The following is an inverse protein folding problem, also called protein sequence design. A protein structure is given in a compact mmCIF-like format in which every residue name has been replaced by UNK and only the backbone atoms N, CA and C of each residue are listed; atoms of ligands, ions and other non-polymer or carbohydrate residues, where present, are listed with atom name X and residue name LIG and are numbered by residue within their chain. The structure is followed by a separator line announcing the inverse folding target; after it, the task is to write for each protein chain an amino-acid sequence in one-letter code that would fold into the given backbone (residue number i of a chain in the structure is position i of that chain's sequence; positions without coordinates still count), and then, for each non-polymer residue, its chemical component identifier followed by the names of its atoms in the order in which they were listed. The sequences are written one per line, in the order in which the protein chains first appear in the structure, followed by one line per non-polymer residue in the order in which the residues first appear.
data_IF_723514818154
#
_entry.id   IF_723514818154
#
_cell.length_a   1.000
_cell.length_b   1.000
_cell.length_c   1.000
_cell.angle_alpha   90.00
_cell.angle_beta   90.00
_cell.angle_gamma   90.00
#
_symmetry.space_group_name_H-M   'P 1'
#
loop_
_entity.id
_entity.type
_entity.pdbx_description
1 polymer ?
#
# COMPACT_ATOMS: atom_id res chain seq x y z
N UNK A 1 4.37 1.02 10.88
CA UNK A 1 4.55 -0.47 10.01
C UNK A 1 4.44 0.29 8.35
N UNK A 2 3.78 0.68 7.77
CA UNK A 2 3.41 1.43 6.63
C UNK A 2 4.49 1.94 6.44
N UNK A 3 4.82 3.04 6.97
CA UNK A 3 5.91 4.16 6.99
C UNK A 3 7.52 3.28 6.97
N UNK A 4 7.51 2.60 7.85
CA UNK A 4 9.03 2.11 7.72
C UNK A 4 8.92 0.75 6.89
N UNK A 5 7.98 0.44 6.25
CA UNK A 5 8.24 -0.60 5.22
C UNK A 5 8.33 0.27 4.10
N UNK A 6 7.74 1.11 3.19
CA UNK A 6 7.52 1.93 2.30
C UNK A 6 8.95 2.48 2.45
N UNK A 7 9.94 3.19 3.43
CA UNK A 7 11.19 3.64 3.73
C UNK A 7 12.12 2.47 3.08
N UNK A 8 12.30 1.40 3.81
CA UNK A 8 12.97 0.51 3.09
C UNK A 8 13.23 0.64 1.40
N UNK A 9 12.20 0.35 1.04
CA UNK A 9 12.12 0.14 -0.46
C UNK A 9 12.46 1.43 -0.96
N UNK A 10 12.02 2.66 -0.46
CA UNK A 10 12.51 3.70 -1.25
C UNK A 10 14.15 3.98 -0.83
N UNK A 11 14.81 3.45 0.49
CA UNK A 11 16.35 3.39 0.46
C UNK A 11 16.24 2.57 -1.08
N UNK A 12 16.06 2.02 -1.75
CA UNK A 12 16.75 0.83 -2.26
C UNK A 12 16.03 1.31 -4.14
N UNK A 13 16.05 2.65 -3.77
CA UNK A 13 15.76 3.56 -5.30
C UNK A 13 14.42 3.09 -5.98
N UNK A 14 13.14 2.83 -5.23
CA UNK A 14 12.07 2.92 -4.97
C UNK A 14 11.14 4.14 -5.41
N UNK A 15 10.26 4.24 -6.04
CA UNK A 15 9.15 5.25 -5.73
C UNK A 15 7.98 4.93 -5.06
N UNK A 16 7.56 5.99 -4.57
CA UNK A 16 6.31 5.66 -3.43
C UNK A 16 4.95 6.42 -4.05
N UNK A 17 3.52 6.14 -4.02
CA UNK A 17 2.55 6.76 -4.39
C UNK A 17 1.68 6.65 -2.68
N UNK A 18 1.65 7.84 -1.93
CA UNK A 18 1.19 7.80 -0.51
C UNK A 18 -0.38 8.31 -0.68
N UNK A 19 -1.13 7.58 -0.21
CA UNK A 19 -2.59 8.09 -0.19
C UNK A 19 -2.96 8.18 1.33
N UNK A 20 -3.14 9.44 1.86
CA UNK A 20 -3.71 9.49 2.98
C UNK A 20 -4.73 10.47 3.07
N UNK A 21 -5.94 9.64 2.92
CA UNK A 21 -6.89 10.35 3.09
C UNK A 21 -7.47 11.61 4.43
N UNK A 22 -6.46 11.06 5.56
CA UNK A 22 -6.70 11.54 6.67
C UNK A 22 -5.81 13.10 6.84
N UNK A 23 -4.66 13.02 5.69
CA UNK A 23 -3.59 13.97 5.58
C UNK A 23 -2.89 14.26 6.85
N UNK A 24 -2.92 13.16 8.02
CA UNK A 24 -2.10 13.35 9.19
C UNK A 24 -1.19 12.11 9.02
N UNK A 25 -1.54 11.18 8.64
CA UNK A 25 -0.66 9.60 9.25
C UNK A 25 0.46 9.41 8.32
N UNK A 26 0.61 10.35 7.18
CA UNK A 26 1.90 10.36 6.48
C UNK A 26 2.89 11.77 6.15
N UNK A 27 3.01 12.50 7.16
CA UNK A 27 3.78 13.91 6.77
C UNK A 27 4.28 13.79 6.24
N UNK A 28 5.85 12.96 6.80
CA UNK A 28 6.77 12.49 5.75
C UNK A 28 7.29 12.76 5.07
N UNK A 29 6.41 12.26 4.58
CA UNK A 29 5.97 11.91 2.82
C UNK A 29 6.07 13.28 1.75
N UNK A 30 6.21 13.97 2.29
CA UNK A 30 6.27 15.41 1.61
C UNK A 30 7.27 16.24 1.72
N UNK A 31 8.21 15.51 2.78
CA UNK A 31 9.62 15.65 2.26
C UNK A 31 10.43 15.54 1.35
N UNK A 32 10.03 13.75 0.91
CA UNK A 32 10.76 13.01 0.38
C UNK A 32 10.42 13.07 -1.41
N UNK A 33 11.91 13.77 -2.16
CA UNK A 33 11.39 13.64 -3.34
C UNK A 33 10.83 12.62 -4.10
N UNK A 34 10.95 11.53 -4.16
CA UNK A 34 10.55 10.36 -5.00
C UNK A 34 9.50 9.55 -3.79
N UNK A 35 8.69 10.45 -3.08
CA UNK A 35 7.16 10.50 -3.18
C UNK A 35 6.31 11.01 -3.23
N UNK A 36 5.24 10.74 -3.94
CA UNK A 36 4.02 11.56 -4.72
C UNK A 36 2.92 11.27 -3.02
N UNK A 37 2.54 12.41 -2.75
CA UNK A 37 1.71 12.31 -1.16
C UNK A 37 0.39 13.42 -1.63
N UNK A 38 -0.63 12.32 -1.97
CA UNK A 38 -2.17 12.75 -1.99
C UNK A 38 -3.08 12.48 -0.48
N UNK A 39 -3.74 13.35 -0.45
CA UNK A 39 -4.47 13.19 1.33
C UNK A 39 -6.05 13.65 0.88
N UNK A 40 -6.23 14.64 -0.48
CA UNK A 40 -7.61 15.02 -0.90
C UNK A 40 -8.33 13.74 -1.43
N UNK A 41 -9.90 13.66 -2.01
CA UNK A 41 -9.95 12.48 -2.43
C UNK A 41 -9.94 12.89 -4.25
N UNK A 42 -10.24 14.28 -4.54
CA UNK A 42 -10.00 14.86 -6.30
C UNK A 42 -8.30 13.80 -6.34
N UNK A 43 -7.54 14.58 -5.69
CA UNK A 43 -6.21 14.40 -6.02
C UNK A 43 -5.64 12.79 -5.45
N UNK A 44 -6.04 11.93 -4.95
CA UNK A 44 -6.29 10.16 -4.77
C UNK A 44 -6.85 9.96 -6.26
N UNK A 45 -7.78 10.02 -6.69
CA UNK A 45 -8.41 9.68 -7.77
C UNK A 45 -7.77 10.26 -8.57
N UNK A 46 -7.45 11.48 -9.17
CA UNK A 46 -6.19 11.74 -10.07
C UNK A 46 -4.91 10.59 -10.61
N UNK A 47 -4.39 10.49 -8.82
CA UNK A 47 -3.27 10.01 -8.92
C UNK A 47 -3.36 8.51 -9.35
N UNK A 48 -4.49 7.96 -8.76
CA UNK A 48 -4.51 6.31 -9.27
C UNK A 48 -4.95 6.29 -10.51
N UNK A 49 -5.67 7.70 -11.64
CA UNK A 49 -6.00 7.50 -12.84
C UNK A 49 -4.76 7.52 -13.38
N UNK A 50 -3.89 8.26 -13.42
CA UNK A 50 -2.29 8.20 -13.65
C UNK A 50 -1.73 6.93 -12.88
N UNK A 51 -1.64 6.31 -12.47
CA UNK A 51 -1.20 5.09 -12.27
C UNK A 51 -1.86 3.77 -12.70
N UNK A 52 -3.32 4.16 -13.23
CA UNK A 52 -3.51 3.30 -14.73
C UNK A 52 -2.61 3.26 -15.79
N UNK A 53 -2.23 4.70 -16.09
CA UNK A 53 -1.53 5.00 -17.20
C UNK A 53 0.01 4.78 -17.31
N UNK A 54 0.47 4.33 -15.79
CA UNK A 54 1.70 4.14 -15.61
C UNK A 54 1.96 2.73 -15.84
N UNK A 55 0.99 1.99 -15.18
CA UNK A 55 0.74 0.35 -15.61
C UNK A 55 0.46 0.13 -17.10
N UNK A 56 0.14 1.06 -17.87
CA UNK A 56 -0.21 0.44 -19.36
C UNK A 56 1.36 0.81 -19.78
N UNK A 57 2.36 1.73 -19.60
CA UNK A 57 3.40 1.74 -19.93
C UNK A 57 4.67 1.03 -19.60
N UNK A 58 4.10 0.90 -18.15
CA UNK A 58 5.42 -0.39 -17.76
C UNK A 58 5.07 -1.62 -18.56
N UNK A 59 3.75 -1.96 -18.63
CA UNK A 59 3.04 -3.34 -19.14
C UNK A 59 3.96 -3.38 -20.84
N UNK A 60 3.67 -2.34 -21.42
CA UNK A 60 3.88 -2.17 -23.02
C UNK A 60 5.55 -2.27 -22.75
N UNK A 61 6.52 -2.25 -22.38
CA UNK A 61 7.88 -2.58 -22.46
C UNK A 61 8.39 -4.40 -22.30
N UNK A 62 7.37 -4.49 -22.46
CA UNK A 62 7.41 -6.56 -22.25
C UNK A 62 8.41 -7.26 -21.46
N UNK A 63 8.75 -6.47 -20.31
CA UNK A 63 9.05 -7.09 -18.78
C UNK A 63 10.56 -6.03 -18.89
N UNK A 64 10.87 -5.44 -19.71
CA UNK A 64 12.51 -4.64 -19.69
C UNK A 64 12.21 -3.59 -19.03
N UNK A 65 12.22 -3.72 -17.50
CA UNK A 65 11.79 -2.92 -16.40
C UNK A 65 12.98 -2.38 -15.98
N UNK A 66 14.06 -2.73 -16.40
CA UNK A 66 15.39 -2.95 -15.22
C UNK A 66 15.80 -1.31 -15.16
N UNK A 67 15.70 -0.48 -16.03
CA UNK A 67 15.66 0.90 -15.78
C UNK A 67 14.60 1.70 -15.02
N UNK A 68 13.27 1.07 -14.42
CA UNK A 68 12.21 1.75 -13.82
C UNK A 68 12.24 1.34 -12.62
N UNK A 69 12.50 2.59 -11.91
CA UNK A 69 11.90 2.16 -10.15
C UNK A 69 10.60 1.47 -10.11
N UNK A 70 10.83 0.81 -8.79
CA UNK A 70 9.63 0.04 -8.58
C UNK A 70 8.73 1.28 -7.57
N UNK A 71 7.53 0.75 -7.98
CA UNK A 71 6.58 2.04 -7.20
C UNK A 71 6.18 1.30 -6.21
N UNK A 72 5.98 2.01 -5.23
CA UNK A 72 5.23 1.37 -4.20
C UNK A 72 4.28 2.20 -3.96
N UNK A 73 2.41 1.65 -4.15
CA UNK A 73 1.33 2.30 -3.91
C UNK A 73 0.80 2.24 -2.27
N UNK A 74 1.30 2.87 -1.51
CA UNK A 74 0.90 3.13 0.06
C UNK A 74 -0.28 3.67 0.11
N UNK A 75 -1.46 2.74 0.51
CA UNK A 75 -2.65 3.47 1.50
C UNK A 75 -3.09 3.02 2.61
N UNK A 76 -3.17 4.17 3.80
CA UNK A 76 -3.51 4.24 5.38
C UNK A 76 -4.03 3.46 5.13
N UNK A 77 -5.83 3.57 4.83
CA UNK A 77 -7.09 3.05 4.71
C UNK A 77 -7.52 3.04 3.02
N UNK A 78 -7.31 1.60 2.76
CA UNK A 78 -8.00 1.38 1.50
C UNK A 78 -9.33 1.40 1.63
N UNK A 79 -9.63 0.49 2.69
CA UNK A 79 -11.63 0.35 2.41
C UNK A 79 -12.36 2.09 2.76
N UNK A 80 -11.45 3.08 3.49
CA UNK A 80 -12.23 4.02 2.95
C UNK A 80 -12.31 5.28 2.01
N UNK A 81 -10.67 4.92 1.64
CA UNK A 81 -10.38 5.29 0.82
C UNK A 81 -11.34 4.93 -0.54
N UNK A 82 -11.48 3.85 -1.31
CA UNK A 82 -12.70 3.28 -1.76
C UNK A 82 -14.08 3.64 -1.77
N UNK A 83 -14.64 3.81 -0.69
CA UNK A 83 -15.98 4.07 -0.64
C UNK A 83 -15.58 5.67 -0.73
N UNK A 84 -14.81 6.87 -0.32
CA UNK A 84 -14.80 8.18 -0.93
C UNK A 84 -14.90 8.23 -1.85
N UNK A 85 -13.78 7.32 -2.84
CA UNK A 85 -13.63 7.84 -4.45
C UNK A 85 -15.13 7.29 -4.98
N UNK A 86 -15.65 6.10 -4.96
CA UNK A 86 -17.10 5.70 -5.87
C UNK A 86 -17.85 6.90 -5.62
N UNK A 87 -18.48 7.39 -3.69
CA UNK A 87 -19.21 9.38 -4.00
C UNK A 87 -18.55 9.81 -4.70
N UNK A 88 -17.22 10.20 -4.38
CA UNK A 88 -16.46 11.38 -5.45
C UNK A 88 -17.30 11.39 -7.04
N UNK A 89 -17.16 9.82 -7.58
CA UNK A 89 -16.88 9.31 -8.62
C UNK A 89 -18.81 9.72 -9.11
N UNK A 90 -19.81 9.46 -8.24
CA UNK A 90 -21.15 9.26 -7.89
C UNK A 90 -21.46 11.06 -8.36
N UNK A 91 -20.95 11.99 -7.90
CA UNK A 91 -20.98 13.20 -7.68
C UNK A 91 -20.80 13.76 -9.14
N UNK A 92 -19.68 13.19 -9.85
CA UNK A 92 -18.63 14.12 -10.79
C UNK A 92 -18.98 13.39 -12.04
N UNK A 93 -18.99 12.32 -12.03
CA UNK A 93 -19.51 11.46 -13.36
C UNK A 93 -20.53 11.71 -14.67
N UNK A 94 -20.14 12.01 -15.57
CA UNK A 94 -20.99 11.98 -16.62
C UNK A 94 -22.47 10.75 -17.32
N UNK A 95 -23.06 11.48 -18.03
CA UNK A 95 -24.20 10.26 -18.18
C UNK A 95 -23.23 9.28 -18.77
N UNK A 96 -22.16 9.15 -19.87
CA UNK A 96 -21.61 8.45 -20.78
C UNK A 96 -20.26 7.61 -20.39
N UNK A 97 -19.67 8.74 -18.61
CA UNK A 97 -18.75 7.98 -17.83
C UNK A 97 -18.96 6.34 -17.22
N UNK A 98 -18.13 5.62 -17.46
CA UNK A 98 -18.07 4.13 -16.62
C UNK A 98 -18.94 4.18 -14.93
N UNK A 99 -19.46 3.59 -14.84
CA UNK A 99 -20.12 3.63 -13.23
C UNK A 99 -19.12 3.29 -12.14
N UNK A 100 -18.29 2.24 -12.52
CA UNK A 100 -17.00 2.32 -11.87
C UNK A 100 -16.36 3.48 -11.73
N UNK A 101 -15.79 3.96 -10.72
CA UNK A 101 -14.65 5.14 -10.63
C UNK A 101 -13.46 4.47 -11.37
N UNK A 102 -12.82 5.18 -12.43
CA UNK A 102 -11.45 4.56 -12.97
C UNK A 102 -10.56 4.47 -12.17
N UNK A 103 -10.20 5.40 -10.90
CA UNK A 103 -9.31 5.33 -9.76
C UNK A 103 -9.61 4.33 -9.46
N UNK A 104 -10.91 3.68 -9.45
CA UNK A 104 -11.14 2.43 -8.31
C UNK A 104 -10.60 1.27 -9.15
N UNK A 105 -11.29 1.37 -10.24
CA UNK A 105 -10.73 0.61 -11.20
C UNK A 105 -8.97 0.25 -11.31
N UNK A 106 -8.40 1.51 -11.47
CA UNK A 106 -6.82 1.40 -11.26
C UNK A 106 -6.21 0.50 -10.26
N UNK A 107 -6.93 0.71 -9.09
CA UNK A 107 -6.24 0.41 -7.55
C UNK A 107 -6.52 -1.33 -7.82
N UNK A 108 -7.47 -1.99 -8.45
CA UNK A 108 -7.97 -3.12 -8.71
C UNK A 108 -7.08 -3.79 -9.69
N UNK A 109 -6.55 -3.33 -11.02
CA UNK A 109 -5.72 -3.54 -11.94
C UNK A 109 -3.91 -3.10 -11.24
N UNK A 110 -4.34 -2.35 -10.46
CA UNK A 110 -2.82 -2.48 -10.01
C UNK A 110 -2.17 -3.74 -9.11
N UNK A 111 -3.82 -4.41 -8.24
CA UNK A 111 -3.37 -5.03 -7.32
C UNK A 111 -3.49 -6.32 -8.21
N UNK A 112 -3.82 -6.74 -9.45
CA UNK A 112 -4.09 -7.82 -10.40
C UNK A 112 -2.35 -8.10 -11.24
N UNK A 113 -2.12 -6.75 -11.60
CA UNK A 113 -1.40 -7.30 -13.04
C UNK A 113 0.30 -6.33 -12.21
N UNK A 114 0.12 -5.62 -10.87
CA UNK A 114 1.01 -4.62 -10.54
C UNK A 114 2.48 -5.22 -10.73
N UNK A 115 2.76 -6.52 -10.02
CA UNK A 115 3.77 -7.55 -10.36
C UNK A 115 4.61 -7.26 -11.40
N UNK A 116 4.00 -7.73 -12.54
CA UNK A 116 4.31 -7.62 -13.60
C UNK A 116 5.19 -6.36 -13.92
N UNK A 117 4.41 -5.44 -13.67
CA UNK A 117 4.70 -3.55 -13.86
C UNK A 117 5.36 -3.20 -12.74
N UNK A 118 6.07 -4.37 -12.01
CA UNK A 118 6.73 -3.49 -10.61
C UNK A 118 6.12 -2.78 -9.86
N UNK A 119 4.74 -2.74 -9.62
CA UNK A 119 3.76 -2.04 -9.04
C UNK A 119 3.96 -3.12 -7.69
N UNK A 120 3.56 -2.46 -6.68
CA UNK A 120 3.39 -3.28 -4.90
C UNK A 120 2.31 -2.25 -4.03
N UNK A 121 0.99 -2.95 -4.06
CA UNK A 121 0.22 -2.09 -3.32
C UNK A 121 0.26 -2.61 -1.89
N UNK A 122 0.56 -1.47 -0.67
CA UNK A 122 0.31 -1.85 0.52
C UNK A 122 -0.94 -0.96 1.28
N UNK A 123 -1.58 -1.70 1.96
CA UNK A 123 -2.74 -1.66 2.68
C UNK A 123 -2.55 -1.74 4.27
N UNK A 124 -2.36 -0.25 4.76
CA UNK A 124 -1.66 -0.31 6.21
C UNK A 124 -3.04 -0.36 7.41
N UNK A 125 -3.99 -0.42 6.71
CA UNK A 125 -5.42 -1.29 7.96
C UNK A 125 -6.39 -1.69 6.67
N UNK A 126 -5.90 -3.27 6.87
CA UNK A 126 -6.83 -3.79 5.67
C UNK A 126 -8.26 -4.21 6.69
N UNK A 127 -9.16 -3.86 6.48
CA UNK A 127 -10.62 -3.98 7.37
C UNK A 127 -11.06 -5.57 6.98
N UNK A 128 -10.72 -6.86 7.50
CA UNK A 128 -10.83 -8.11 7.24
C UNK A 128 -11.99 -8.48 7.32
N UNK A 129 -13.91 -7.59 7.24
CA UNK A 129 -14.97 -7.76 7.27
C UNK A 129 -14.79 -7.31 5.09
N UNK A 130 -13.64 -6.60 5.06
CA UNK A 130 -14.39 -6.31 3.25
C UNK A 130 -13.41 -7.24 2.47
N UNK A 131 -12.38 -7.73 2.78
CA UNK A 131 -11.34 -8.05 2.13
C UNK A 131 -11.50 -10.14 2.47
N UNK A 132 -11.81 -9.99 3.80
CA UNK A 132 -12.44 -11.51 3.97
C UNK A 132 -11.75 -12.88 3.49
N UNK A 133 -11.63 -13.34 2.76
CA UNK A 133 -10.79 -14.61 2.40
C UNK A 133 -9.97 -13.98 1.52
N UNK A 134 -10.75 -12.89 -0.01
CA UNK A 134 -10.34 -13.20 -1.11
C UNK A 134 -8.91 -11.74 -0.46
N UNK A 135 -8.98 -11.08 0.48
CA UNK A 135 -7.22 -10.66 1.24
C UNK A 135 -6.44 -11.69 0.72
N UNK A 136 -6.54 -12.99 0.81
CA UNK A 136 -5.16 -13.64 0.69
C UNK A 136 -4.79 -13.88 -0.72
N UNK A 137 -6.30 -13.79 -1.76
CA UNK A 137 -6.10 -13.87 -2.96
C UNK A 137 -5.67 -12.91 -3.93
N UNK A 138 -5.38 -11.92 -3.32
CA UNK A 138 -5.40 -10.64 -3.83
C UNK A 138 -4.04 -10.01 -3.08
N UNK A 139 -3.46 -10.97 -1.95
CA UNK A 139 -2.39 -10.13 -1.14
C UNK A 139 -1.32 -10.91 -0.90
N UNK A 140 -0.31 -11.64 -1.70
CA UNK A 140 1.00 -12.78 -1.45
C UNK A 140 1.17 -12.49 0.14
N UNK A 141 0.99 -11.42 1.18
CA UNK A 141 1.70 -11.29 2.20
C UNK A 141 0.60 -10.37 3.07
N UNK A 142 0.43 -11.01 4.07
CA UNK A 142 -0.23 -10.29 5.25
C UNK A 142 0.37 -10.39 6.42
N UNK A 143 0.66 -8.99 6.96
CA UNK A 143 1.22 -8.44 8.22
C UNK A 143 0.22 -8.13 9.15
N UNK A 144 0.36 -9.06 10.59
CA UNK A 144 -0.50 -8.68 11.29
C UNK A 144 -0.32 -8.03 12.44
N UNK A 145 -0.63 -7.07 13.48
CA UNK A 145 -0.23 -7.04 14.24
C UNK A 145 -1.50 -6.74 15.64
N UNK A 146 -1.81 -6.93 16.70
CA UNK A 146 -2.68 -6.58 17.73
C UNK A 146 -4.24 -6.83 17.00
N UNK A 147 -4.37 -7.69 16.19
CA UNK A 147 -5.66 -8.25 16.04
C UNK A 147 -6.64 -8.57 16.37
N UNK A 148 -8.01 -9.50 16.57
CA UNK A 148 -8.66 -9.96 17.26
C UNK A 148 -8.60 -11.06 17.55
N UNK A 149 -9.10 -12.29 17.87
CA UNK A 149 -9.19 -13.94 17.16
C UNK A 149 -9.92 -14.18 16.02
N UNK A 150 -11.44 -13.04 15.58
CA UNK A 150 -12.03 -13.84 14.34
C UNK A 150 -11.07 -12.99 13.34
N UNK A 151 -10.24 -11.93 13.65
CA UNK A 151 -9.34 -11.47 11.93
C UNK A 151 -8.19 -12.73 12.20
N UNK A 152 -7.82 -12.76 13.18
CA UNK A 152 -6.78 -14.48 13.14
C UNK A 152 -7.18 -15.25 12.15
N UNK A 153 -8.64 -15.87 12.68
CA UNK A 153 -9.23 -16.58 11.97
C UNK A 153 -9.42 -16.57 10.61
N UNK A 154 -9.72 -15.45 10.14
CA UNK A 154 -9.88 -15.13 8.92
C UNK A 154 -8.54 -15.07 8.15
N UNK A 155 -7.79 -14.64 8.58
CA UNK A 155 -6.62 -14.22 7.80
C UNK A 155 -5.47 -14.97 7.99
N UNK A 156 -5.32 -15.99 8.75
CA UNK A 156 -4.49 -16.97 9.17
C UNK A 156 -4.77 -18.39 9.64
N UNK A 157 -5.91 -19.43 9.18
CA UNK A 157 -6.91 -20.64 9.56
C UNK A 157 -5.79 -21.12 9.63
N UNK A 158 -4.49 -21.40 8.90
CA UNK A 158 -3.73 -22.33 8.83
C UNK A 158 -2.49 -22.79 10.15
N UNK A 159 -2.27 -21.22 10.61
CA UNK A 159 -1.66 -21.28 11.60
C UNK A 159 -1.65 -21.55 13.08
N UNK A 160 -3.02 -22.06 13.09
CA UNK A 160 -3.76 -22.86 14.43
C UNK A 160 -3.54 -21.66 15.35
N UNK A 161 -3.62 -21.82 16.71
CA UNK A 161 -4.04 -21.39 17.99
C UNK A 161 -3.64 -19.63 17.67
N UNK A 162 -3.84 -18.50 17.98
CA UNK A 162 -3.44 -17.55 17.90
C UNK A 162 -2.29 -17.47 19.09
N UNK A 163 -1.18 -16.64 19.01
CA UNK A 163 -0.47 -16.28 19.91
C UNK A 163 -0.50 -15.04 20.01
N UNK A 164 -0.27 -14.23 20.87
CA UNK A 164 -0.71 -12.74 21.59
C UNK A 164 0.28 -12.10 22.11
N UNK A 165 1.00 -11.35 21.12
CA UNK A 165 2.29 -10.44 21.57
C UNK A 165 1.93 -9.24 22.25
N UNK A 166 1.72 -8.61 23.37
CA UNK A 166 1.11 -7.42 23.57
C UNK A 166 1.91 -6.61 23.13
N UNK A 167 3.66 -6.60 22.90
CA UNK A 167 4.85 -5.36 22.57
C UNK A 167 4.38 -4.74 21.45
N UNK A 168 4.76 -3.68 21.26
CA UNK A 168 5.04 -2.49 20.20
C UNK A 168 5.61 -3.11 19.12
N UNK A 169 5.66 -3.17 18.16
CA UNK A 169 6.50 -3.68 17.09
C UNK A 169 6.46 -5.20 16.47
N UNK A 170 5.70 -5.84 17.52
CA UNK A 170 5.34 -7.28 17.00
C UNK A 170 4.68 -7.32 16.36
N UNK A 171 5.02 -8.19 15.21
CA UNK A 171 4.18 -8.98 14.08
C UNK A 171 4.33 -9.89 13.81
N UNK A 172 3.13 -10.49 12.84
CA UNK A 172 2.84 -11.90 12.38
C UNK A 172 3.16 -11.67 10.56
N UNK A 173 4.04 -12.08 10.18
CA UNK A 173 3.88 -11.95 8.65
C UNK A 173 3.03 -13.22 8.28
N UNK A 174 2.42 -13.61 7.41
CA UNK A 174 1.37 -14.42 6.52
C UNK A 174 1.87 -15.20 5.53
N UNK A 175 2.40 -16.30 5.01
CA UNK A 175 2.40 -16.00 3.45
C UNK A 175 2.50 -17.46 3.40
N UNK A 176 1.96 -18.10 1.95
CA UNK A 176 1.73 -18.98 1.65
C UNK A 176 0.90 -20.45 2.34
N UNK A 177 0.46 -19.46 3.76
CA UNK A 177 -0.03 -20.28 4.71
C UNK A 177 0.96 -20.59 5.79
N UNK A 178 2.15 -20.02 5.92
CA UNK A 178 2.90 -20.13 6.88
C UNK A 178 3.24 -18.43 8.16
N UNK A 179 3.23 -18.83 8.80
CA UNK A 179 3.58 -18.28 9.92
C UNK A 179 4.82 -17.51 10.52
N UNK A 180 5.76 -16.51 10.34
CA UNK A 180 6.68 -15.83 10.51
C UNK A 180 6.02 -14.92 12.18
N UNK A 181 6.93 -15.02 12.74
CA UNK A 181 6.76 -14.05 14.20
C UNK A 181 8.46 -13.14 13.70
N UNK A 182 7.29 -11.76 14.11
CA UNK A 182 8.96 -10.73 13.48
C UNK A 182 8.59 -9.24 14.42
N UNK A 183 9.43 -8.64 14.52
CA UNK A 183 10.00 -7.25 15.40
C UNK A 183 10.31 -6.58 14.13
N UNK A 184 9.50 -5.83 14.19
CA UNK A 184 9.53 -4.26 13.14
C UNK A 184 10.42 -3.26 13.51
N UNK A 185 11.17 -3.00 12.57
CA UNK A 185 11.70 -1.41 12.75
C UNK A 185 10.45 -0.48 12.97
N UNK A 186 10.71 0.13 13.87
CA UNK A 186 9.90 1.33 14.18
C UNK A 186 10.75 2.77 13.99
N UNK A 187 10.49 3.32 12.94
CA UNK A 187 11.11 4.91 12.25
C UNK A 187 9.88 5.74 12.74
N UNK A 188 10.01 6.96 13.19
CA UNK A 188 9.37 8.14 13.75
C UNK A 188 9.53 8.85 12.06
N UNK A 189 9.06 10.31 11.59
CA UNK A 189 8.65 10.64 10.68
C UNK A 189 10.28 11.42 10.55
N UNK A 190 10.65 11.92 11.91
CA UNK A 190 12.11 12.39 11.45
C UNK A 190 13.04 11.61 11.10
N UNK A 191 13.31 10.20 11.46
CA UNK A 191 14.43 9.17 11.31
C UNK A 191 13.96 8.59 9.51
N UNK A 192 12.52 8.41 8.76
CA UNK A 192 12.49 8.24 7.88
C UNK A 192 13.00 9.32 6.63
N UNK A 193 12.79 10.76 7.28
CA UNK A 193 13.13 11.93 6.26
C UNK A 193 14.77 11.77 6.45
N UNK A 194 15.19 11.49 7.81
CA UNK A 194 16.99 11.84 7.91
C UNK A 194 17.21 10.57 7.11
N UNK A 195 17.03 9.73 7.06
CA UNK A 195 17.42 9.03 6.93
C UNK A 195 17.38 8.74 5.04
N UNK A 196 16.03 8.78 4.05
CA UNK A 196 16.13 8.46 2.69
C UNK A 196 16.62 10.01 2.29
N UNK A 197 17.82 10.87 3.35
CA UNK A 197 17.39 12.36 2.58
C UNK A 197 19.51 13.13 2.88
N UNK A 198 19.75 11.84 3.38
CA UNK A 198 20.92 12.11 4.38
C UNK A 198 21.88 11.96 2.89
N UNK A 199 22.81 12.68 2.85
CA UNK A 199 23.28 12.27 1.84
C UNK A 199 24.91 11.34 2.16
N UNK A 200 25.31 11.24 3.40
CA UNK A 200 26.66 10.81 3.90
C UNK A 200 26.52 9.40 4.09
N UNK A 201 24.64 8.57 4.07
CA UNK A 201 24.81 7.50 3.90
C UNK A 201 25.79 6.04 3.21
N UNK A 202 26.60 5.66 3.77
CA UNK A 202 27.65 4.97 2.52
C UNK A 202 26.92 3.21 1.88
N UNK A 203 25.81 3.69 1.94
CA UNK A 203 24.75 2.29 1.70
C UNK A 203 24.28 3.02 0.25
N UNK A 204 24.04 4.27 0.39
CA UNK A 204 23.15 5.01 -1.01
C UNK A 204 23.87 4.63 -2.88
#
# INVERSE_FOLDING_TARGET
MLRSLTAQFLHQGAHALVLDPKRISHLWAQAVPTVTHRGNIAGIHDALVHLATELERRLDLDGNLDTVPRLIVAVDKANATLRRLARYWETFRQKDDPKTSPAIAALEEALWVGRAARVHVFDGRPQSTVLGGAARELFATVILARFTADTWQVLAPAAGPKQRHPQRGHFHVIQHGEVDETQAIQMTDADVVTWLTDPDDPTA
#
